data_IF_872099058701
#
_entry.id   IF_872099058701
#
_cell.length_a   1.000
_cell.length_b   1.000
_cell.length_c   1.000
_cell.angle_alpha   90.00
_cell.angle_beta   90.00
_cell.angle_gamma   90.00
#
_symmetry.space_group_name_H-M   'P 1'
#
loop_
_entity.id
_entity.type
_entity.pdbx_description
1 polymer ?
#
# COMPACT_ATOMS: atom_id res chain seq x y z
N UNK A 1 -28.72 23.48 -40.00
CA UNK A 1 -28.90 22.34 -38.76
C UNK A 1 -27.17 21.96 -38.53
N UNK A 2 -26.07 21.77 -39.14
CA UNK A 2 -25.02 21.33 -38.84
C UNK A 2 -24.30 21.33 -37.67
N UNK A 3 -24.50 22.55 -37.19
CA UNK A 3 -23.59 23.63 -36.27
C UNK A 3 -24.31 23.09 -34.29
N UNK A 4 -25.13 22.30 -34.37
CA UNK A 4 -25.75 22.47 -33.40
C UNK A 4 -25.54 20.73 -32.63
N UNK A 5 -25.56 19.77 -33.68
CA UNK A 5 -25.09 18.43 -33.91
C UNK A 5 -23.57 18.65 -33.09
N UNK A 6 -22.48 19.21 -34.35
CA UNK A 6 -21.34 19.54 -33.85
C UNK A 6 -20.74 19.67 -32.32
N UNK A 7 -21.71 20.66 -31.51
CA UNK A 7 -21.03 20.93 -30.26
C UNK A 7 -21.94 20.21 -29.36
N UNK A 8 -22.99 19.17 -29.47
CA UNK A 8 -23.42 18.57 -28.93
C UNK A 8 -22.12 16.96 -28.50
N UNK A 9 -22.05 16.60 -30.29
CA UNK A 9 -20.90 15.99 -29.99
C UNK A 9 -19.57 16.39 -29.58
N UNK A 10 -19.42 17.11 -29.43
CA UNK A 10 -17.58 17.65 -28.88
C UNK A 10 -18.26 17.44 -27.32
N UNK A 11 -19.09 17.97 -26.51
CA UNK A 11 -19.57 18.22 -25.38
C UNK A 11 -20.11 16.74 -24.81
N UNK A 12 -20.38 15.88 -25.67
CA UNK A 12 -20.46 14.08 -25.41
C UNK A 12 -19.08 13.46 -25.35
N UNK A 13 -18.03 13.82 -26.27
CA UNK A 13 -16.55 13.66 -26.08
C UNK A 13 -15.70 13.91 -25.37
N UNK A 14 -16.01 15.44 -24.75
CA UNK A 14 -15.53 15.84 -23.71
C UNK A 14 -15.60 14.97 -22.41
N UNK A 15 -17.40 14.84 -21.85
CA UNK A 15 -17.61 13.89 -20.83
C UNK A 15 -17.07 12.85 -20.87
N UNK A 16 -16.99 11.39 -21.69
CA UNK A 16 -16.08 10.86 -21.91
C UNK A 16 -14.87 10.56 -21.64
N UNK A 17 -13.89 11.73 -21.78
CA UNK A 17 -12.53 11.70 -21.24
C UNK A 17 -12.44 12.41 -19.90
N UNK A 18 -12.87 13.16 -19.61
CA UNK A 18 -13.40 13.34 -18.17
C UNK A 18 -13.55 12.18 -17.20
N UNK A 19 -14.75 11.22 -17.94
CA UNK A 19 -14.92 10.23 -16.94
C UNK A 19 -13.83 9.03 -17.05
N UNK A 20 -12.90 8.99 -18.08
CA UNK A 20 -12.00 8.00 -18.10
C UNK A 20 -10.87 8.56 -17.49
N UNK A 21 -10.71 9.68 -17.51
CA UNK A 21 -9.59 10.21 -16.23
C UNK A 21 -9.81 10.27 -14.71
N UNK A 22 -10.99 10.60 -14.84
CA UNK A 22 -11.71 10.33 -12.67
C UNK A 22 -11.22 9.12 -12.49
N UNK A 23 -12.31 8.05 -13.79
CA UNK A 23 -11.63 6.62 -13.26
C UNK A 23 -10.15 5.88 -12.84
N UNK A 24 -9.18 6.63 -14.06
CA UNK A 24 -7.51 6.38 -13.81
C UNK A 24 -7.49 6.64 -12.30
N UNK A 25 -7.82 8.10 -11.87
CA UNK A 25 -7.76 8.56 -10.66
C UNK A 25 -7.94 7.89 -9.92
N UNK A 26 -8.99 7.23 -9.24
CA UNK A 26 -9.70 6.70 -8.92
C UNK A 26 -8.53 5.23 -8.31
N UNK A 27 -8.91 4.67 -9.55
CA UNK A 27 -8.09 3.28 -10.06
C UNK A 27 -6.61 3.18 -9.44
N UNK A 28 -5.75 4.86 -9.63
CA UNK A 28 -4.53 4.61 -9.11
C UNK A 28 -4.18 5.04 -7.48
N UNK A 29 -5.28 5.46 -7.22
CA UNK A 29 -5.41 5.59 -5.43
C UNK A 29 -5.51 4.61 -4.95
N UNK A 30 -6.27 4.12 -5.04
CA UNK A 30 -7.21 2.42 -4.57
C UNK A 30 -5.44 1.48 -4.63
N UNK A 31 -4.86 1.34 -5.77
CA UNK A 31 -3.40 0.98 -6.04
C UNK A 31 -2.53 1.43 -4.88
N UNK A 32 -2.29 2.63 -4.72
CA UNK A 32 -1.39 3.36 -4.03
C UNK A 32 -1.75 2.87 -2.61
N UNK A 33 -3.06 3.22 -2.41
CA UNK A 33 -3.09 2.83 -0.77
C UNK A 33 -3.03 1.29 -0.50
N UNK A 34 -3.36 0.60 -1.39
CA UNK A 34 -3.04 -0.84 -1.59
C UNK A 34 -0.80 -1.42 -1.13
N UNK A 35 -0.71 -0.62 -2.04
CA UNK A 35 1.34 -1.01 -1.83
C UNK A 35 1.08 0.10 -0.78
N UNK A 36 1.25 0.98 -0.17
CA UNK A 36 1.46 1.47 1.05
C UNK A 36 1.10 0.46 2.37
N UNK A 37 -0.26 -0.74 2.33
CA UNK A 37 -0.47 -1.01 3.34
C UNK A 37 0.15 -2.78 3.06
N UNK A 38 0.50 -2.86 1.95
CA UNK A 38 1.58 -4.09 1.63
C UNK A 38 2.97 -3.80 1.97
N UNK A 39 3.65 -2.31 1.71
CA UNK A 39 4.66 -2.34 2.76
C UNK A 39 5.38 -2.21 3.80
N UNK A 40 3.93 -1.65 4.35
CA UNK A 40 4.03 -1.30 5.95
C UNK A 40 4.22 -3.06 6.59
N UNK A 41 2.86 -4.07 5.47
CA UNK A 41 3.10 -5.74 6.35
C UNK A 41 4.36 -5.99 5.95
N UNK A 42 4.75 -5.57 4.90
CA UNK A 42 6.15 -6.07 4.71
C UNK A 42 7.30 -5.93 5.67
N UNK A 43 7.31 -4.63 5.94
CA UNK A 43 7.82 -3.91 6.64
C UNK A 43 8.14 -4.34 8.11
N UNK A 44 6.78 -4.36 8.57
CA UNK A 44 6.82 -5.12 9.75
C UNK A 44 7.37 -6.88 9.96
N UNK A 45 7.14 -7.50 8.60
CA UNK A 45 7.48 -8.80 8.68
C UNK A 45 9.01 -8.97 8.37
N UNK A 46 9.46 -8.04 7.68
CA UNK A 46 11.02 -8.00 7.63
C UNK A 46 11.71 -7.74 9.10
N UNK A 47 11.02 -6.59 9.60
CA UNK A 47 11.86 -6.24 11.39
C UNK A 47 11.49 -7.34 12.02
N UNK A 48 10.20 -8.20 12.37
CA UNK A 48 9.93 -9.24 13.02
C UNK A 48 10.77 -10.65 12.40
N UNK A 49 11.90 -10.48 11.62
CA UNK A 49 12.39 -11.89 11.13
C UNK A 49 13.92 -11.37 11.89
N UNK A 50 14.14 -10.04 11.50
CA UNK A 50 15.92 -9.61 12.25
C UNK A 50 15.79 -9.82 13.02
N UNK A 51 14.76 -9.54 13.75
CA UNK A 51 15.13 -8.99 15.57
C UNK A 51 14.80 -10.19 16.25
N UNK A 52 14.78 -11.34 15.68
CA UNK A 52 14.62 -12.82 16.53
C UNK A 52 15.46 -13.47 17.07
N UNK A 53 15.33 -13.76 18.46
CA UNK A 53 16.66 -14.01 19.10
C UNK A 53 15.65 -15.65 19.47
N UNK A 54 16.60 -16.72 19.73
CA UNK A 54 16.33 -17.98 19.87
C UNK A 54 16.68 -17.67 21.34
N UNK A 55 15.30 -18.18 22.05
CA UNK A 55 15.67 -18.57 23.53
C UNK A 55 14.85 -20.23 23.76
N UNK A 56 16.23 -20.72 24.17
CA UNK A 56 15.99 -21.86 24.74
C UNK A 56 15.18 -22.06 26.07
N UNK A 57 13.96 -22.73 25.64
CA UNK A 57 13.79 -23.30 27.74
C UNK A 57 13.97 -24.17 27.96
N UNK A 58 13.83 -23.78 29.10
CA UNK A 58 14.30 -25.52 29.97
C UNK A 58 13.85 -26.64 29.80
N UNK A 59 12.56 -27.31 28.86
CA UNK A 59 12.42 -27.98 28.31
C UNK A 59 13.19 -28.24 26.78
N UNK A 60 13.94 -27.90 26.58
CA UNK A 60 15.22 -27.78 25.36
C UNK A 60 14.04 -27.56 23.92
N UNK A 61 13.04 -26.48 23.90
CA UNK A 61 12.07 -25.93 22.92
C UNK A 61 12.74 -24.42 22.91
N UNK A 62 13.18 -24.70 21.34
CA UNK A 62 13.35 -23.30 21.11
C UNK A 62 12.40 -22.35 20.57
N UNK A 63 12.17 -21.24 21.21
CA UNK A 63 11.30 -19.85 21.13
C UNK A 63 11.75 -19.29 20.36
N UNK A 64 11.41 -18.55 19.01
CA UNK A 64 12.11 -17.00 18.69
C UNK A 64 11.23 -16.44 19.14
N UNK A 65 11.41 -15.19 19.82
CA UNK A 65 10.61 -14.35 19.73
C UNK A 65 11.33 -12.85 19.34
N UNK A 66 10.66 -11.84 18.70
CA UNK A 66 11.33 -10.53 18.54
C UNK A 66 11.80 -9.91 19.53
N UNK A 67 12.96 -9.35 19.23
CA UNK A 67 13.30 -8.55 20.67
C UNK A 67 12.38 -7.28 20.44
N UNK A 68 11.84 -6.68 21.37
CA UNK A 68 10.48 -5.79 21.68
C UNK A 68 11.26 -4.70 21.17
N UNK A 69 12.52 -3.77 21.79
CA UNK A 69 13.27 -2.57 21.65
C UNK A 69 13.63 -2.85 20.46
N UNK A 70 14.38 -4.01 19.69
CA UNK A 70 15.16 -4.01 18.28
C UNK A 70 14.03 -3.27 17.20
N UNK A 71 12.47 -4.24 17.40
CA UNK A 71 11.39 -4.21 16.59
C UNK A 71 10.79 -3.22 16.42
N UNK A 72 10.63 -2.35 17.50
CA UNK A 72 10.03 -0.85 17.72
C UNK A 72 11.01 0.13 17.53
N UNK A 73 12.25 -0.20 17.05
CA UNK A 73 13.65 0.97 16.65
C UNK A 73 13.73 0.37 15.32
N UNK A 74 13.35 -0.41 14.79
CA UNK A 74 13.13 -1.15 13.54
C UNK A 74 12.01 -0.36 12.76
N UNK A 75 11.09 -0.18 13.16
CA UNK A 75 9.81 0.41 12.44
C UNK A 75 9.91 1.69 12.36
N UNK A 76 10.36 2.39 13.56
CA UNK A 76 10.62 3.96 13.98
C UNK A 76 11.38 4.44 12.67
N UNK A 77 12.76 3.27 12.14
CA UNK A 77 13.54 3.81 11.21
C UNK A 77 13.65 3.74 9.92
N UNK A 78 12.43 2.50 9.71
CA UNK A 78 11.41 2.42 8.57
C UNK A 78 10.15 3.81 8.22
N UNK A 79 9.97 4.61 9.13
CA UNK A 79 9.19 5.66 9.27
C UNK A 79 7.57 5.26 9.25
N UNK A 80 7.27 4.53 9.86
CA UNK A 80 5.96 3.82 10.27
C UNK A 80 5.56 4.37 11.70
#
# INVERSE_FOLDING_TARGET
MNNINNNLQYKWSLASVILIIVGLLIGLNLILQRADNYLKIKAIDDCGRMTRFEQQNDDKSKVSYPVIDQYEDCIKKKGF
#
